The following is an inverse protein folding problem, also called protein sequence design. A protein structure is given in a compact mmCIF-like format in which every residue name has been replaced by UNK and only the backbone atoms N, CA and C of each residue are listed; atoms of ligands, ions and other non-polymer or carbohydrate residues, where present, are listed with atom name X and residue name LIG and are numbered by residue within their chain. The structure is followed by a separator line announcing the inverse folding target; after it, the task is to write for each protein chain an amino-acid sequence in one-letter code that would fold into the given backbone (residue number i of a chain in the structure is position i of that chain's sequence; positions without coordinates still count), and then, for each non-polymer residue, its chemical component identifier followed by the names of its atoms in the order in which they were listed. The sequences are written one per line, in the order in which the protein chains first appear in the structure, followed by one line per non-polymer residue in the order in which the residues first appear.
data_IF_026015315841
#
_entry.id   IF_026015315841
#
_cell.length_a   1.000
_cell.length_b   1.000
_cell.length_c   1.000
_cell.angle_alpha   90.00
_cell.angle_beta   90.00
_cell.angle_gamma   90.00
#
_symmetry.space_group_name_H-M   'P 1'
#
loop_
_entity.id
_entity.type
_entity.pdbx_description
1 polymer ?
#
# COMPACT_ATOMS: atom_id res chain seq x y z
N UNK A 1 10.15 -5.49 20.73
CA UNK A 1 10.79 -5.02 22.38
C UNK A 1 11.75 -3.69 21.76
N UNK A 2 10.89 -2.68 21.06
CA UNK A 2 11.42 -1.32 20.75
C UNK A 2 10.30 -0.17 21.40
N UNK A 3 8.86 -0.64 21.81
CA UNK A 3 8.10 -0.23 22.41
C UNK A 3 8.45 0.19 23.94
N UNK A 4 9.14 -0.23 24.48
CA UNK A 4 9.62 0.29 26.02
C UNK A 4 10.54 1.21 26.30
N UNK A 5 11.31 1.67 25.37
CA UNK A 5 11.85 2.28 25.51
C UNK A 5 11.65 4.13 25.45
N UNK A 6 10.31 4.62 25.00
CA UNK A 6 9.77 5.72 24.34
C UNK A 6 8.41 6.60 24.63
N UNK A 7 7.91 5.58 25.45
CA UNK A 7 6.41 5.90 25.98
C UNK A 7 5.98 6.16 24.75
N UNK A 8 5.71 5.30 23.48
CA UNK A 8 5.10 5.64 21.66
C UNK A 8 3.80 4.65 22.26
N UNK A 9 2.57 5.58 22.51
CA UNK A 9 1.35 5.01 22.43
C UNK A 9 0.88 3.81 21.12
N UNK A 10 0.49 2.64 21.39
CA UNK A 10 0.12 2.05 20.41
C UNK A 10 -0.13 2.20 18.96
N UNK A 11 -1.33 3.56 19.03
CA UNK A 11 -1.67 4.11 17.32
C UNK A 11 -0.69 4.82 16.48
N UNK A 12 0.43 5.37 17.85
CA UNK A 12 1.46 5.89 17.15
C UNK A 12 2.24 5.09 16.24
N UNK A 13 2.61 4.35 16.87
CA UNK A 13 3.68 3.20 16.79
C UNK A 13 2.91 2.01 15.62
N UNK A 14 1.68 2.06 15.60
CA UNK A 14 1.29 1.48 14.43
C UNK A 14 1.52 1.80 12.89
N UNK A 15 1.06 3.85 13.18
CA UNK A 15 0.81 4.45 12.19
C UNK A 15 2.30 4.11 12.05
N UNK A 16 3.69 4.26 12.06
CA UNK A 16 5.12 4.46 11.86
C UNK A 16 5.01 3.19 11.08
N UNK A 17 4.82 2.20 11.69
CA UNK A 17 5.34 0.67 11.08
C UNK A 17 4.15 0.03 9.82
N UNK A 18 2.91 0.67 9.82
CA UNK A 18 1.95 0.77 8.50
C UNK A 18 2.94 1.34 7.34
N UNK A 19 3.23 2.74 8.19
CA UNK A 19 3.24 3.86 6.60
C UNK A 19 5.11 3.14 6.73
N UNK A 20 5.51 2.81 6.91
CA UNK A 20 7.34 2.81 6.46
C UNK A 20 6.94 1.40 6.00
N UNK A 21 6.21 0.10 6.51
CA UNK A 21 6.21 -1.12 5.76
C UNK A 21 5.63 -0.67 4.10
N UNK A 22 4.36 0.25 4.20
CA UNK A 22 4.41 0.41 2.90
C UNK A 22 4.49 1.08 1.85
N UNK A 23 6.22 2.27 2.85
CA UNK A 23 7.07 3.13 1.85
C UNK A 23 8.14 1.82 1.42
N UNK A 24 7.96 -0.05 2.03
CA UNK A 24 8.71 -0.73 1.04
C UNK A 24 8.88 -1.38 0.33
N UNK A 25 7.16 -0.96 -0.30
CA UNK A 25 6.56 -1.84 -1.67
C UNK A 25 7.23 -1.74 -2.67
N UNK A 26 8.06 -0.56 -3.16
CA UNK A 26 8.39 -0.12 -4.36
C UNK A 26 10.16 -1.26 -4.07
N UNK A 27 10.82 -1.26 -3.05
CA UNK A 27 11.64 -2.12 -2.96
C UNK A 27 12.00 -3.56 -3.26
N UNK A 28 10.42 -4.03 -2.70
CA UNK A 28 9.86 -5.57 -2.62
C UNK A 28 10.80 -6.43 -4.00
N UNK A 29 10.22 -6.31 -5.13
CA UNK A 29 10.90 -6.94 -5.88
C UNK A 29 12.37 -7.29 -6.28
N UNK A 30 12.82 -6.15 -6.21
CA UNK A 30 14.32 -6.26 -6.54
C UNK A 30 14.93 -6.72 -5.34
N UNK A 31 14.37 -6.59 -4.09
CA UNK A 31 14.52 -7.68 -2.85
C UNK A 31 14.50 -8.84 -2.83
N UNK A 32 13.41 -9.66 -3.28
CA UNK A 32 13.18 -10.81 -3.85
C UNK A 32 14.15 -11.35 -4.70
N UNK A 33 14.27 -10.58 -6.05
CA UNK A 33 15.82 -10.72 -6.95
C UNK A 33 17.20 -11.24 -6.65
N UNK A 34 17.45 -10.06 -5.43
CA UNK A 34 18.35 -10.82 -4.44
C UNK A 34 18.07 -11.73 -4.00
N UNK A 35 17.43 -12.25 -2.75
CA UNK A 35 16.75 -13.21 -2.41
C UNK A 35 17.10 -14.58 -3.38
N UNK A 36 16.74 -14.69 -4.33
CA UNK A 36 16.58 -15.50 -5.82
C UNK A 36 18.00 -15.36 -6.11
N UNK A 37 18.91 -14.73 -5.67
CA UNK A 37 20.01 -14.74 -6.47
C UNK A 37 19.88 -14.83 -7.94
N UNK A 38 19.22 -14.25 -8.30
CA UNK A 38 19.16 -14.21 -9.97
C UNK A 38 20.55 -13.27 -10.54
N UNK A 39 20.55 -13.16 -11.37
CA UNK A 39 21.83 -12.98 -12.45
C UNK A 39 21.26 -11.26 -12.54
N UNK A 40 22.13 -10.49 -12.06
CA UNK A 40 21.25 -9.15 -12.10
C UNK A 40 22.12 -8.68 -13.68
N UNK A 41 21.21 -8.52 -14.87
CA UNK A 41 21.41 -8.05 -16.11
C UNK A 41 22.65 -7.00 -15.92
N UNK A 42 23.57 -7.01 -16.31
CA UNK A 42 24.85 -6.02 -16.59
C UNK A 42 24.13 -4.98 -17.88
N UNK A 43 23.96 -4.21 -17.58
CA UNK A 43 24.00 -3.50 -18.95
C UNK A 43 25.28 -2.60 -19.49
N UNK A 44 25.24 -3.45 -20.91
CA UNK A 44 26.49 -3.39 -21.48
C UNK A 44 26.87 -1.48 -21.58
N UNK A 45 27.93 -1.28 -21.47
CA UNK A 45 28.39 0.31 -21.41
C UNK A 45 29.02 0.81 -22.70
N UNK A 46 29.54 -0.18 -23.60
CA UNK A 46 30.15 0.36 -24.67
C UNK A 46 30.04 -1.39 -25.44
N UNK A 47 30.54 -1.09 -27.00
CA UNK A 47 30.57 -1.35 -28.03
C UNK A 47 31.74 -2.99 -27.85
N UNK A 48 32.46 -2.33 -26.78
CA UNK A 48 33.18 -3.61 -27.08
C UNK A 48 32.87 -4.59 -25.71
N UNK A 49 31.68 -4.46 -24.99
CA UNK A 49 30.95 -5.35 -24.13
C UNK A 49 29.89 -6.61 -24.72
N UNK A 50 29.86 -5.89 -25.60
CA UNK A 50 28.70 -6.52 -26.47
C UNK A 50 29.65 -7.96 -27.53
N UNK A 51 31.00 -7.43 -27.44
CA UNK A 51 31.90 -8.55 -28.35
C UNK A 51 32.45 -9.62 -27.51
N UNK A 52 32.43 -9.38 -26.22
CA UNK A 52 32.77 -10.23 -25.13
C UNK A 52 31.32 -10.71 -24.04
N UNK A 53 30.66 -10.32 -24.63
CA UNK A 53 29.52 -11.08 -24.22
C UNK A 53 29.28 -12.25 -24.77
N UNK A 54 29.70 -13.47 -24.24
CA UNK A 54 29.86 -15.16 -24.01
C UNK A 54 28.87 -15.57 -23.25
N UNK A 55 28.29 -14.54 -22.46
CA UNK A 55 27.70 -15.32 -21.35
C UNK A 55 26.55 -16.20 -21.61
N UNK A 56 26.72 -17.69 -21.66
CA UNK A 56 25.76 -18.73 -22.04
C UNK A 56 25.02 -18.68 -20.75
N UNK A 57 23.85 -17.99 -20.20
CA UNK A 57 22.97 -18.39 -19.12
C UNK A 57 22.43 -19.91 -19.30
N UNK A 58 22.96 -21.20 -18.20
CA UNK A 58 21.63 -22.08 -17.91
C UNK A 58 20.55 -21.61 -18.06
N UNK A 59 19.38 -21.96 -18.89
CA UNK A 59 18.00 -21.34 -18.92
C UNK A 59 17.50 -22.45 -17.95
N UNK A 60 17.32 -23.16 -17.59
CA UNK A 60 16.58 -24.46 -16.97
C UNK A 60 16.99 -23.35 -15.23
N UNK A 61 18.44 -23.06 -15.09
CA UNK A 61 18.63 -22.46 -13.86
C UNK A 61 18.14 -21.37 -13.27
N UNK A 62 17.84 -20.26 -14.34
CA UNK A 62 17.49 -19.17 -14.40
C UNK A 62 15.85 -19.24 -14.54
N UNK A 63 15.30 -20.44 -14.68
CA UNK A 63 13.62 -20.61 -15.00
C UNK A 63 13.35 -21.27 -13.19
N UNK A 64 14.14 -21.89 -12.95
CA UNK A 64 14.10 -21.70 -11.36
C UNK A 64 14.49 -20.95 -10.48
N UNK A 65 15.48 -20.29 -10.93
CA UNK A 65 15.74 -19.06 -9.47
C UNK A 65 14.56 -18.33 -9.80
N UNK A 66 13.87 -18.00 -11.32
CA UNK A 66 12.62 -16.77 -11.60
C UNK A 66 11.07 -17.23 -10.72
N UNK A 67 11.13 -19.22 -10.53
CA UNK A 67 10.31 -19.28 -9.92
C UNK A 67 10.21 -18.90 -8.29
N UNK A 68 11.58 -19.31 -7.90
CA UNK A 68 12.01 -18.60 -6.56
C UNK A 68 11.60 -17.34 -5.86
N UNK A 69 12.61 -16.11 -7.11
CA UNK A 69 11.97 -15.14 -6.94
C UNK A 69 10.71 -14.67 -7.01
N UNK A 70 9.36 -15.04 -7.88
CA UNK A 70 8.37 -14.94 -7.72
C UNK A 70 7.43 -15.65 -6.60
N UNK A 71 7.97 -16.63 -5.79
CA UNK A 71 7.63 -17.15 -4.42
C UNK A 71 8.01 -15.73 -2.75
N UNK A 72 9.55 -15.57 -3.77
CA UNK A 72 9.84 -14.55 -2.38
C UNK A 72 8.96 -13.15 -2.20
N UNK A 73 8.58 -12.94 -3.44
CA UNK A 73 8.02 -11.79 -3.75
C UNK A 73 6.51 -11.70 -3.06
N UNK A 74 6.11 -12.95 -3.36
CA UNK A 74 4.62 -13.25 -2.62
C UNK A 74 4.70 -13.08 -1.40
N UNK A 75 5.57 -13.77 -1.22
CA UNK A 75 5.47 -13.90 0.62
C UNK A 75 5.79 -12.48 1.21
N UNK A 76 6.91 -11.57 0.52
CA UNK A 76 7.33 -10.42 1.17
C UNK A 76 6.20 -9.44 1.16
N UNK A 77 5.14 -9.78 0.13
CA UNK A 77 4.01 -8.83 -0.15
C UNK A 77 3.11 -9.14 0.75
N UNK A 78 2.60 -10.73 0.69
CA UNK A 78 1.64 -10.81 1.98
C UNK A 78 2.34 -10.23 3.58
N UNK A 79 3.43 -10.51 3.86
CA UNK A 79 4.31 -9.97 5.16
C UNK A 79 3.80 -8.23 5.31
N UNK A 80 4.28 -7.43 4.13
CA UNK A 80 3.70 -5.78 4.04
C UNK A 80 2.76 -5.90 4.17
N UNK A 81 1.63 -6.49 3.73
CA UNK A 81 0.27 -6.47 3.76
C UNK A 81 -0.45 -6.86 5.04
N UNK A 82 0.10 -7.76 5.78
CA UNK A 82 -0.20 -8.10 7.35
C UNK A 82 0.06 -7.22 8.16
N UNK A 83 1.35 -6.28 8.24
CA UNK A 83 1.42 -5.13 8.50
C UNK A 83 0.88 -4.23 8.74
N UNK A 84 0.56 -3.95 6.85
CA UNK A 84 -0.32 -2.63 6.91
C UNK A 84 -1.75 -2.95 7.56
N UNK A 85 -2.32 -3.86 7.07
CA UNK A 85 -3.48 -4.70 7.89
C UNK A 85 -3.79 -4.39 9.28
N UNK A 86 -2.47 -4.91 10.25
CA UNK A 86 -2.58 -4.93 11.88
C UNK A 86 -2.14 -3.40 12.36
N UNK A 87 -1.25 -2.39 11.48
CA UNK A 87 -1.44 -1.16 11.97
C UNK A 87 -2.97 -0.26 11.33
N UNK A 88 -3.60 -0.44 10.49
CA UNK A 88 -5.17 -0.47 10.11
C UNK A 88 -5.95 -0.71 10.87
N UNK A 89 -5.73 -1.80 11.39
CA UNK A 89 -6.41 -2.17 12.74
C UNK A 89 -6.73 -1.92 14.09
N UNK A 90 -4.95 -1.32 14.63
CA UNK A 90 -4.90 -0.40 15.56
C UNK A 90 -5.10 0.98 15.61
N UNK A 91 -5.06 1.46 14.53
CA UNK A 91 -5.95 2.76 14.14
C UNK A 91 -7.37 2.76 14.01
N UNK A 92 -8.10 2.04 13.54
CA UNK A 92 -9.17 1.81 13.23
C UNK A 92 -9.83 1.62 15.32
N UNK A 93 -9.27 1.00 15.84
CA UNK A 93 -9.24 1.07 17.38
C UNK A 93 -9.24 2.25 18.08
N UNK A 94 -8.54 3.00 17.93
CA UNK A 94 -8.15 3.98 18.06
C UNK A 94 -8.98 5.20 17.64
N UNK A 95 -10.10 4.92 16.72
CA UNK A 95 -11.28 5.70 16.85
C UNK A 95 -11.07 7.44 16.39
N UNK A 96 -9.50 7.91 17.01
CA UNK A 96 -9.49 9.62 17.00
C UNK A 96 -9.68 9.98 15.33
N UNK A 97 -9.93 10.93 14.57
CA UNK A 97 -9.97 11.53 13.34
C UNK A 97 -8.58 11.42 13.03
N UNK A 98 -7.41 11.49 12.69
CA UNK A 98 -6.31 11.58 12.48
C UNK A 98 -5.96 10.06 11.89
N UNK A 99 -5.96 9.50 13.03
CA UNK A 99 -6.16 7.59 12.32
C UNK A 99 -6.48 7.07 12.01
N UNK A 100 -8.26 7.46 11.88
CA UNK A 100 -9.51 6.86 11.23
C UNK A 100 -8.76 7.43 9.55
N UNK A 101 -8.34 8.51 9.24
CA UNK A 101 -7.94 9.63 7.79
C UNK A 101 -6.47 8.49 8.04
N UNK A 102 -5.75 8.26 8.72
CA UNK A 102 -4.35 7.19 7.69
C UNK A 102 -4.73 6.17 7.65
N UNK A 103 -5.55 5.26 8.33
CA UNK A 103 -6.24 3.96 8.12
C UNK A 103 -6.77 4.25 6.89
N UNK A 104 -7.66 4.94 6.34
CA UNK A 104 -8.34 5.18 4.94
C UNK A 104 -7.03 5.39 4.06
N UNK A 105 -6.39 6.60 4.18
CA UNK A 105 -5.52 6.46 3.37
C UNK A 105 -4.29 5.08 2.41
N UNK A 106 -4.17 4.36 3.88
CA UNK A 106 -3.50 3.31 3.56
C UNK A 106 -4.33 2.06 3.13
N UNK A 107 -5.27 2.10 3.26
CA UNK A 107 -6.30 1.39 2.65
C UNK A 107 -6.26 1.54 0.54
N UNK A 108 -6.84 2.91 0.92
CA UNK A 108 -6.96 3.10 -0.60
C UNK A 108 -5.13 2.90 -1.43
N UNK A 109 -4.47 3.36 -0.77
CA UNK A 109 -3.13 2.72 -1.02
C UNK A 109 -3.10 1.64 -1.65
N UNK A 110 -2.92 0.64 -0.60
CA UNK A 110 -3.14 -0.38 -0.68
C UNK A 110 -4.11 -1.33 -2.12
N UNK A 111 -5.28 -0.32 -2.28
CA UNK A 111 -6.04 -1.04 -3.56
C UNK A 111 -5.39 -0.34 -4.90
N UNK A 112 -4.75 0.86 -4.56
CA UNK A 112 -4.04 1.80 -5.86
C UNK A 112 -3.31 0.64 -6.22
N UNK A 113 -2.33 0.15 -5.00
CA UNK A 113 -0.98 -0.71 -5.64
C UNK A 113 -1.05 -2.10 -6.42
N UNK A 114 -2.24 -2.53 -6.40
CA UNK A 114 -2.71 -4.33 -6.93
C UNK A 114 -2.45 -3.54 -8.43
N UNK A 115 -2.59 -2.49 -9.29
CA UNK A 115 -2.29 -2.17 -10.48
C UNK A 115 -1.48 -2.34 -11.10
N UNK A 116 -0.15 -2.69 -10.76
CA UNK A 116 1.17 -2.57 -11.42
C UNK A 116 1.59 -4.05 -10.97
N UNK A 117 1.05 -5.16 -10.11
CA UNK A 117 1.36 -6.05 -10.09
C UNK A 117 0.53 -7.33 -11.41
N UNK A 118 1.22 -7.81 -12.14
CA UNK A 118 0.76 -8.70 -13.48
C UNK A 118 0.12 -9.92 -12.19
N UNK A 119 0.57 -10.41 -11.34
CA UNK A 119 -0.54 -11.95 -10.70
C UNK A 119 -1.04 -11.91 -9.76
N UNK A 120 -1.91 -12.87 -10.38
CA UNK A 120 -3.36 -12.89 -9.19
C UNK A 120 -2.61 -13.04 -7.78
N UNK A 121 -1.66 -13.93 -7.98
CA UNK A 121 -1.27 -14.37 -6.36
C UNK A 121 -0.47 -12.77 -5.20
N UNK A 122 -0.22 -12.11 -6.13
CA UNK A 122 0.90 -10.97 -5.83
C UNK A 122 -0.13 -9.62 -5.75
N UNK A 123 -1.28 -9.79 -6.33
CA UNK A 123 -2.51 -8.99 -6.02
C UNK A 123 -2.89 -9.02 -4.81
N UNK A 124 -3.44 -10.32 -4.52
CA UNK A 124 -4.20 -10.76 -3.47
C UNK A 124 -3.96 -9.98 -1.78
N UNK A 125 -3.00 -10.06 -1.65
CA UNK A 125 -2.33 -9.55 -0.32
C UNK A 125 -3.26 -8.07 -0.24
N UNK A 126 -2.47 -7.36 -1.27
CA UNK A 126 -2.80 -5.79 -1.48
C UNK A 126 -3.89 -5.56 -1.55
N UNK A 127 -4.99 -5.98 -2.40
CA UNK A 127 -6.50 -6.09 -1.96
C UNK A 127 -7.51 -6.57 -0.90
N UNK A 128 -6.76 -7.68 -0.80
CA UNK A 128 -7.38 -7.90 0.88
C UNK A 128 -6.71 -6.77 1.70
N UNK A 129 -5.63 -6.20 1.88
CA UNK A 129 -5.48 -5.17 3.26
C UNK A 129 -6.28 -4.06 2.63
N UNK A 130 -6.12 -3.13 1.68
CA UNK A 130 -6.96 -2.39 1.08
C UNK A 130 -8.67 -2.74 1.46
N UNK A 131 -9.34 -3.72 1.30
CA UNK A 131 -10.47 -4.11 1.20
C UNK A 131 -11.00 -4.01 2.71
N UNK A 132 -10.25 -4.53 3.49
CA UNK A 132 -10.09 -5.14 4.86
C UNK A 132 -10.38 -3.41 5.71
N UNK A 133 -9.32 -2.72 5.27
CA UNK A 133 -8.52 -1.60 5.96
C UNK A 133 -9.43 -0.34 5.88
N UNK A 134 -10.37 -0.41 4.41
CA UNK A 134 -11.83 0.50 3.94
C UNK A 134 -12.52 -0.10 5.46
N UNK A 135 -12.82 -1.21 5.11
CA UNK A 135 -13.99 -1.65 5.85
C UNK A 135 -13.97 -1.36 7.65
N UNK A 136 -12.26 -1.01 7.99
CA UNK A 136 -11.66 -1.05 9.59
C UNK A 136 -12.27 0.30 9.51
N UNK A 137 -12.10 1.39 8.60
CA UNK A 137 -12.03 2.98 8.12
C UNK A 137 -13.18 3.41 8.50
N UNK A 138 -14.53 2.68 7.64
CA UNK A 138 -15.57 2.67 8.29
C UNK A 138 -16.45 2.10 8.84
N UNK A 139 -16.23 1.42 10.04
CA UNK A 139 -16.14 0.95 11.49
C UNK A 139 -16.08 1.47 12.23
N UNK A 140 -14.94 2.53 12.11
CA UNK A 140 -14.39 3.24 13.27
C UNK A 140 -15.26 4.32 13.03
N UNK A 141 -15.62 4.80 11.89
CA UNK A 141 -16.34 6.57 11.62
C UNK A 141 -17.83 5.69 12.58
N UNK A 142 -18.08 4.77 11.77
CA UNK A 142 -19.47 4.36 12.20
C UNK A 142 -19.76 4.39 14.14
N UNK A 143 -18.88 3.44 14.46
CA UNK A 143 -18.84 3.81 15.96
C UNK A 143 -18.88 4.83 17.28
N UNK A 144 -17.81 6.24 16.22
CA UNK A 144 -17.60 6.83 16.45
C UNK A 144 -18.93 8.04 16.73
N UNK A 145 -19.46 7.55 15.42
CA UNK A 145 -20.44 8.63 14.80
C UNK A 145 -21.74 8.96 15.51
N UNK A 146 -22.32 9.94 15.68
CA UNK A 146 -24.16 10.03 16.09
C UNK A 146 -24.69 9.75 14.49
N UNK A 147 -26.06 9.69 14.73
CA UNK A 147 -26.94 9.32 13.94
C UNK A 147 -26.61 9.94 12.54
N UNK A 148 -26.44 11.14 12.12
CA UNK A 148 -25.91 11.45 11.15
C UNK A 148 -24.75 11.12 10.46
N UNK A 149 -24.01 10.91 10.61
CA UNK A 149 -22.37 10.51 10.48
C UNK A 149 -22.58 8.95 9.96
N UNK A 150 -23.31 8.11 10.94
CA UNK A 150 -23.90 6.67 10.58
C UNK A 150 -24.40 7.05 9.03
N UNK A 151 -25.32 7.39 9.07
CA UNK A 151 -26.39 7.92 7.69
C UNK A 151 -25.46 8.01 6.61
N UNK A 152 -24.42 9.10 6.82
CA UNK A 152 -23.95 9.62 5.82
C UNK A 152 -22.63 9.01 5.56
N UNK A 153 -22.05 7.39 6.21
CA UNK A 153 -21.24 6.34 6.07
C UNK A 153 -21.60 5.66 5.42
N UNK A 154 -23.21 5.24 5.52
CA UNK A 154 -23.97 3.83 4.90
C UNK A 154 -24.25 4.55 3.19
N UNK A 155 -24.93 5.76 3.31
CA UNK A 155 -25.37 6.37 1.66
C UNK A 155 -24.28 6.64 1.58
N UNK A 156 -23.56 7.16 1.87
CA UNK A 156 -21.78 7.74 0.81
C UNK A 156 -21.46 6.44 0.59
N UNK A 157 -20.75 5.40 1.03
CA UNK A 157 -20.86 4.28 0.73
C UNK A 157 -21.74 3.60 -0.61
N UNK A 158 -22.96 3.66 0.05
CA UNK A 158 -23.56 3.04 -1.32
C UNK A 158 -23.58 3.74 -2.30
N UNK A 159 -23.61 5.09 -2.35
CA UNK A 159 -23.70 6.40 -3.42
C UNK A 159 -22.08 6.10 -4.47
N UNK A 160 -20.84 5.61 -3.56
CA UNK A 160 -19.68 5.55 -4.15
C UNK A 160 -19.57 4.27 -4.85
N UNK A 161 -19.91 3.17 -4.07
CA UNK A 161 -20.35 2.02 -4.46
C UNK A 161 -21.38 1.65 -6.09
N UNK A 162 -21.97 2.33 -6.10
CA UNK A 162 -22.90 2.56 -7.26
C UNK A 162 -22.34 3.29 -8.12
N UNK A 163 -21.62 4.59 -8.28
CA UNK A 163 -20.72 5.36 -9.16
C UNK A 163 -19.65 4.32 -9.23
N UNK A 164 -18.79 3.63 -8.53
CA UNK A 164 -17.83 3.21 -8.91
C UNK A 164 -18.26 2.05 -10.03
N UNK A 165 -19.59 1.15 -9.87
CA UNK A 165 -20.25 0.28 -10.26
C UNK A 165 -20.43 0.45 -11.60
N UNK A 166 -21.19 1.56 -11.59
CA UNK A 166 -21.61 2.41 -13.01
C UNK A 166 -20.19 3.10 -14.01
N UNK A 167 -19.72 3.66 -13.55
CA UNK A 167 -18.13 3.58 -14.31
C UNK A 167 -17.87 2.82 -14.54
N UNK A 168 -17.46 1.70 -14.17
CA UNK A 168 -17.01 0.57 -14.32
C UNK A 168 -17.93 -0.20 -15.53
N UNK A 169 -19.16 -0.52 -15.63
CA UNK A 169 -20.05 -1.34 -16.36
C UNK A 169 -20.24 -0.22 -17.60
N UNK A 170 -20.00 1.24 -17.34
CA UNK A 170 -20.28 1.94 -18.52
C UNK A 170 -18.86 2.04 -19.62
N UNK A 171 -17.77 2.11 -18.95
CA UNK A 171 -16.61 2.23 -19.30
C UNK A 171 -15.79 1.23 -19.77
N UNK A 172 -14.95 0.40 -18.90
CA UNK A 172 -14.53 -1.10 -18.43
C UNK A 172 -15.27 -1.86 -19.22
N UNK A 173 -16.56 -2.14 -19.03
CA UNK A 173 -16.98 -3.47 -19.69
C UNK A 173 -16.59 -3.30 -21.00
N UNK A 174 -16.00 -4.28 -21.41
CA UNK A 174 -15.63 -4.91 -23.16
C UNK A 174 -15.18 -3.69 -24.03
N UNK A 175 -14.55 -2.87 -23.13
CA UNK A 175 -13.50 -1.21 -23.85
C UNK A 175 -12.23 -1.44 -23.50
N UNK A 176 -11.30 -0.84 -24.50
CA UNK A 176 -9.75 -0.70 -24.08
C UNK A 176 -9.94 0.29 -23.01
N UNK A 177 -9.48 0.72 -22.06
CA UNK A 177 -9.57 1.99 -20.48
C UNK A 177 -8.75 2.57 -21.28
N UNK A 178 -8.82 4.29 -21.53
CA UNK A 178 -8.58 5.21 -21.95
C UNK A 178 -7.36 5.58 -21.30
N UNK A 179 -5.82 5.92 -21.72
CA UNK A 179 -5.04 6.57 -21.23
C UNK A 179 -4.88 7.04 -19.73
N UNK A 180 -5.84 8.21 -20.03
CA UNK A 180 -5.93 9.08 -18.96
C UNK A 180 -6.38 8.72 -17.45
N UNK A 181 -7.36 7.79 -17.59
CA UNK A 181 -7.49 6.96 -16.59
C UNK A 181 -6.58 6.53 -15.36
N UNK A 182 -5.85 5.66 -16.38
CA UNK A 182 -4.22 5.23 -15.66
C UNK A 182 -3.42 6.30 -14.88
N UNK A 183 -3.41 7.44 -15.97
CA UNK A 183 -2.94 8.68 -15.28
C UNK A 183 -3.56 9.45 -14.40
N UNK A 184 -4.81 9.62 -13.92
CA UNK A 184 -5.22 10.16 -12.97
C UNK A 184 -5.23 9.66 -11.81
N UNK A 185 -5.17 8.23 -11.75
CA UNK A 185 -5.67 7.71 -11.19
C UNK A 185 -3.43 7.13 -10.26
N UNK A 186 -2.39 7.41 -11.02
CA UNK A 186 -1.34 7.78 -10.60
C UNK A 186 -1.35 9.04 -9.96
N UNK A 187 -1.70 10.04 -10.54
CA UNK A 187 -1.55 11.38 -9.60
C UNK A 187 -1.93 10.78 -8.40
N UNK A 188 -3.65 10.52 -8.27
CA UNK A 188 -4.36 10.39 -6.91
C UNK A 188 -3.20 9.81 -5.91
N UNK A 189 -2.42 8.48 -6.49
CA UNK A 189 -1.77 7.57 -5.99
C UNK A 189 -0.69 7.98 -5.13
N UNK A 190 0.12 9.48 -6.07
CA UNK A 190 0.95 10.08 -5.49
C UNK A 190 0.46 10.93 -4.66
N UNK A 191 -0.38 11.99 -4.84
CA UNK A 191 -1.03 13.17 -3.85
C UNK A 191 -1.25 11.96 -2.45
N UNK A 192 -2.11 11.13 -2.26
CA UNK A 192 -1.71 9.86 -1.27
C UNK A 192 -0.79 9.32 -0.12
N UNK A 193 0.63 9.14 -0.93
CA UNK A 193 1.89 9.19 -0.94
C UNK A 193 2.26 9.77 0.09
N UNK A 194 2.45 11.44 -0.94
CA UNK A 194 2.70 12.36 0.12
C UNK A 194 2.43 12.67 1.53
N UNK A 195 0.67 12.62 1.89
CA UNK A 195 -0.18 13.06 2.73
C UNK A 195 0.12 11.69 3.38
N UNK A 196 0.98 10.83 3.35
CA UNK A 196 0.91 9.26 4.23
C UNK A 196 1.91 10.05 5.48
N UNK A 197 2.76 10.76 5.39
CA UNK A 197 3.52 11.30 6.52
C UNK A 197 3.00 12.36 7.11
N UNK A 198 2.40 13.67 6.73
CA UNK A 198 1.60 14.33 7.42
C UNK A 198 0.55 13.81 8.49
N UNK A 199 -0.30 12.73 7.60
CA UNK A 199 -1.42 12.24 8.73
C UNK A 199 -0.46 11.07 9.91
N UNK A 200 0.49 10.23 9.69
CA UNK A 200 1.63 9.72 10.94
C UNK A 200 2.18 10.93 11.45
N UNK A 201 2.53 12.02 11.30
CA UNK A 201 2.66 12.72 12.59
C UNK A 201 1.58 12.94 13.16
N UNK A 202 0.73 13.46 12.83
CA UNK A 202 -0.99 13.80 13.29
C UNK A 202 -1.05 12.81 14.28
N UNK A 203 -1.28 11.45 13.96
CA UNK A 203 -1.42 10.55 14.47
C UNK A 203 -0.60 10.41 16.40
N UNK A 204 0.58 10.42 15.58
CA UNK A 204 1.77 10.52 17.18
C UNK A 204 1.60 11.67 18.11
N UNK A 205 0.79 12.70 17.64
CA UNK A 205 0.38 13.72 17.99
C UNK A 205 1.13 15.06 18.03
N UNK A 206 2.08 15.22 17.26
CA UNK A 206 3.36 15.91 17.27
C UNK A 206 2.81 17.60 16.78
N UNK A 207 2.19 17.39 16.03
CA UNK A 207 1.05 19.04 15.84
C UNK A 207 0.70 19.43 17.11
N UNK A 208 -0.07 18.72 18.02
CA UNK A 208 -0.35 19.42 19.52
C UNK A 208 0.53 19.49 20.00
N UNK A 209 1.66 18.85 20.14
CA UNK A 209 2.76 19.22 21.06
C UNK A 209 3.52 20.34 20.62
N UNK A 210 3.68 20.57 19.08
CA UNK A 210 3.97 21.92 18.65
C UNK A 210 3.24 23.00 19.32
N UNK A 211 2.18 23.04 19.01
CA UNK A 211 1.52 24.19 19.10
C UNK A 211 1.34 24.67 21.04
N UNK A 212 1.45 23.77 21.41
CA UNK A 212 1.52 23.92 23.13
C UNK A 212 2.65 24.07 23.57
N UNK A 213 3.50 24.20 22.46
CA UNK A 213 5.53 24.75 22.96
C UNK A 213 5.30 26.09 22.64
N UNK A 214 4.43 26.92 22.45
CA UNK A 214 4.17 28.54 22.41
C UNK A 214 4.12 28.98 24.04
N UNK A 215 5.31 29.44 24.57
CA UNK A 215 5.74 30.36 25.52
C UNK A 215 4.94 31.38 26.27
#
# INVERSE_FOLDING_TARGET
MVGLAFSVGAPAAAAVVATVAFAALPALPMAAYRLARLPVPSIPTGPDDLKTDTETVDGRSVLRRSERADAFLTALLWTVALLVLGGEFVLALDGRLPAVLLCLVLALLSLLRARPFLGRAQRAPVLLAGSLGLGLAAAATFAAGGAAIRLGVVLGGLVVAAVVSLIYGLTVAGKRISPVWGRLLDIVEILLIISLVPFAVWVCGLYGWIVNLRP
#
